data_IF_762884318610
#
_entry.id   IF_762884318610
#
_cell.length_a   1.000
_cell.length_b   1.000
_cell.length_c   1.000
_cell.angle_alpha   90.00
_cell.angle_beta   90.00
_cell.angle_gamma   90.00
#
_symmetry.space_group_name_H-M   'P 1'
#
loop_
_entity.id
_entity.type
_entity.pdbx_description
1 polymer ?
#
# COMPACT_ATOMS: atom_id res chain seq x y z
N UNK A 1 6.18 4.45 -18.27
CA UNK A 1 6.92 3.39 -17.37
C UNK A 1 6.72 3.20 -15.61
N UNK A 2 7.11 2.37 -15.35
CA UNK A 2 6.32 1.63 -14.22
C UNK A 2 7.79 0.91 -13.72
N UNK A 3 8.22 1.38 -12.61
CA UNK A 3 9.19 1.36 -11.73
C UNK A 3 8.76 0.52 -10.26
N UNK A 4 9.56 -0.23 -9.56
CA UNK A 4 8.96 -0.87 -8.76
C UNK A 4 10.18 -0.91 -7.74
N UNK A 5 10.11 -0.13 -6.58
CA UNK A 5 11.33 0.07 -5.53
C UNK A 5 10.82 -0.83 -3.91
N UNK A 6 11.25 -1.77 -3.13
CA UNK A 6 11.83 -2.29 -1.89
C UNK A 6 12.07 -1.04 -1.59
N UNK A 7 11.55 -0.26 -0.51
CA UNK A 7 11.94 0.38 -0.01
C UNK A 7 12.57 -0.41 1.64
N UNK A 8 11.68 -0.98 1.89
CA UNK A 8 11.98 -1.79 3.52
C UNK A 8 10.75 -2.93 3.60
N UNK A 9 11.80 -4.12 4.45
CA UNK A 9 11.36 -5.45 4.55
C UNK A 9 11.94 -6.06 5.76
N UNK A 10 11.23 -6.51 6.93
CA UNK A 10 11.62 -7.06 7.62
C UNK A 10 10.69 -8.39 7.94
N UNK A 11 11.08 -9.26 8.63
CA UNK A 11 10.57 -10.80 9.10
C UNK A 11 10.98 -11.15 10.57
N UNK A 12 10.14 -11.13 11.67
CA UNK A 12 10.41 -11.75 12.41
C UNK A 12 9.65 -12.70 13.12
N UNK A 13 10.91 -13.66 13.81
CA UNK A 13 10.32 -15.40 14.03
C UNK A 13 9.36 -15.40 15.25
N UNK A 14 7.77 -15.76 14.92
CA UNK A 14 6.70 -16.00 16.01
C UNK A 14 6.82 -16.62 17.19
N UNK A 15 8.06 -17.77 17.29
CA UNK A 15 8.28 -18.63 18.11
C UNK A 15 8.80 -17.57 19.47
N UNK A 16 9.45 -16.33 18.66
CA UNK A 16 10.75 -15.28 19.55
C UNK A 16 9.46 -14.63 20.30
N UNK A 17 8.40 -14.31 20.08
CA UNK A 17 7.15 -13.58 20.73
C UNK A 17 6.31 -14.62 21.18
N UNK A 18 6.70 -15.51 21.37
CA UNK A 18 6.03 -17.16 21.97
C UNK A 18 4.09 -17.32 21.53
N UNK A 19 4.26 -17.04 20.11
CA UNK A 19 3.23 -17.79 18.92
C UNK A 19 3.91 -19.43 18.70
N UNK A 20 2.81 -20.05 18.41
CA UNK A 20 3.12 -21.57 17.81
C UNK A 20 2.74 -21.12 16.54
N UNK A 21 2.65 -22.23 15.62
CA UNK A 21 2.70 -22.24 14.06
C UNK A 21 0.79 -22.40 14.02
N UNK A 22 0.23 -22.90 14.80
CA UNK A 22 -1.28 -23.20 14.74
C UNK A 22 -1.90 -21.54 15.15
N UNK A 23 -1.07 -20.90 15.72
CA UNK A 23 -1.36 -19.32 15.91
C UNK A 23 -1.64 -17.86 14.87
N UNK A 24 -0.72 -18.68 14.02
CA UNK A 24 -0.13 -18.02 12.56
C UNK A 24 -1.76 -18.05 11.73
N UNK A 25 -2.75 -19.18 11.98
CA UNK A 25 -3.89 -19.11 11.39
C UNK A 25 -4.58 -17.86 11.90
N UNK A 26 -4.55 -17.27 12.79
CA UNK A 26 -5.36 -15.93 13.25
C UNK A 26 -4.72 -14.45 12.92
N UNK A 27 -3.43 -15.20 11.72
CA UNK A 27 -2.35 -13.94 11.38
C UNK A 27 -3.72 -12.90 10.61
N UNK A 28 -3.34 -11.43 10.78
CA UNK A 28 -3.70 -10.61 9.66
C UNK A 28 -2.87 -10.05 8.94
N UNK A 29 -3.50 -9.21 8.07
CA UNK A 29 -2.69 -8.48 7.29
C UNK A 29 -3.78 -7.01 7.21
N UNK A 30 -2.77 -6.01 7.28
CA UNK A 30 -3.11 -4.66 7.08
C UNK A 30 -2.39 -4.41 5.78
N UNK A 31 -3.47 -3.34 5.02
CA UNK A 31 -2.48 -2.88 3.98
C UNK A 31 -2.62 -1.12 4.09
N UNK A 32 -1.51 -0.44 3.46
CA UNK A 32 -1.92 1.04 3.63
C UNK A 32 -1.35 1.88 2.24
N UNK A 33 -2.22 2.43 1.96
CA UNK A 33 -1.52 3.16 0.53
C UNK A 33 -1.41 4.11 0.97
N UNK A 34 -0.14 4.96 0.25
CA UNK A 34 0.10 6.68 0.58
C UNK A 34 0.29 7.03 -1.54
N UNK A 35 0.07 8.44 -1.72
CA UNK A 35 0.18 8.63 -3.02
C UNK A 35 0.44 9.83 -2.80
N UNK A 36 1.82 9.61 -3.74
CA UNK A 36 2.26 11.36 -4.10
C UNK A 36 2.41 11.36 -5.40
N UNK A 37 1.76 12.86 -5.67
CA UNK A 37 1.98 13.74 -7.43
C UNK A 37 2.92 14.65 -6.82
N UNK A 38 4.05 13.95 -8.48
CA UNK A 38 4.94 15.15 -8.98
C UNK A 38 4.52 15.42 -10.57
N UNK A 39 4.01 16.60 -10.56
CA UNK A 39 3.73 16.37 -11.99
C UNK A 39 4.62 17.45 -12.65
N UNK A 40 5.80 18.14 -12.07
CA UNK A 40 7.03 18.49 -12.51
C UNK A 40 7.88 17.45 -13.36
N UNK A 41 7.91 16.50 -12.75
CA UNK A 41 8.46 15.12 -12.79
C UNK A 41 7.61 13.90 -13.85
N UNK A 42 5.87 14.68 -14.06
CA UNK A 42 5.10 13.55 -14.65
C UNK A 42 5.26 12.23 -14.31
N UNK A 43 5.40 12.67 -12.69
CA UNK A 43 5.25 11.23 -11.98
C UNK A 43 4.21 11.07 -10.82
N UNK A 44 3.63 9.51 -10.76
CA UNK A 44 2.83 9.62 -9.53
C UNK A 44 3.43 7.94 -9.17
N UNK A 45 3.86 8.53 -7.54
CA UNK A 45 4.03 7.77 -6.50
C UNK A 45 3.39 7.09 -5.62
N UNK A 46 3.05 5.96 -5.45
CA UNK A 46 2.29 5.09 -4.72
C UNK A 46 3.18 4.17 -3.65
N UNK A 47 3.03 4.02 -2.48
CA UNK A 47 3.78 3.58 -1.66
C UNK A 47 2.93 2.80 -1.18
N UNK A 48 3.12 1.56 -0.95
CA UNK A 48 2.31 0.08 -0.59
C UNK A 48 3.12 -0.18 0.54
N UNK A 49 2.28 -0.22 2.35
CA UNK A 49 2.96 -0.71 3.10
C UNK A 49 1.90 -1.89 3.79
N UNK A 50 2.53 -2.92 4.00
CA UNK A 50 1.82 -4.13 4.11
C UNK A 50 2.43 -4.78 5.65
N UNK A 51 1.37 -5.15 6.88
CA UNK A 51 1.81 -5.83 7.80
C UNK A 51 1.35 -6.73 7.99
N UNK A 52 2.28 -8.12 7.97
CA UNK A 52 1.16 -9.35 8.28
C UNK A 52 1.87 -9.37 10.18
N UNK A 53 0.65 -9.70 10.89
CA UNK A 53 0.81 -9.30 12.26
C UNK A 53 -0.11 -10.60 13.40
N UNK A 54 -0.01 -10.87 14.17
CA UNK A 54 -0.81 -11.38 15.67
C UNK A 54 -1.13 -10.34 15.95
N UNK A 55 -2.42 -10.45 16.91
CA UNK A 55 -2.95 -9.86 18.15
C UNK A 55 -3.29 -10.86 19.05
N UNK A 56 -2.01 -10.44 20.55
CA UNK A 56 -2.33 -11.22 21.90
C UNK A 56 -2.68 -10.28 22.67
N UNK A 57 -3.67 -10.27 23.63
CA UNK A 57 -4.19 -9.55 24.60
C UNK A 57 -3.85 -7.80 24.20
N UNK A 58 -4.89 -7.76 23.10
CA UNK A 58 -4.98 -6.35 22.69
C UNK A 58 -3.82 -5.51 21.88
N UNK A 59 -2.23 -6.18 22.05
CA UNK A 59 -1.19 -6.00 21.07
C UNK A 59 -1.02 -6.61 19.81
N UNK A 60 -0.88 -5.57 19.07
CA UNK A 60 -0.47 -6.35 17.89
C UNK A 60 0.71 -6.32 17.68
N UNK A 61 1.18 -7.78 16.86
CA UNK A 61 3.08 -8.30 16.94
C UNK A 61 3.00 -8.46 15.69
N UNK A 62 3.96 -7.61 15.12
CA UNK A 62 4.05 -7.81 13.41
C UNK A 62 5.02 -8.97 13.23
N UNK A 63 4.75 -9.64 12.54
CA UNK A 63 5.61 -10.65 12.10
C UNK A 63 5.94 -10.84 10.91
N UNK A 64 5.55 -9.90 9.96
CA UNK A 64 6.39 -9.28 9.14
C UNK A 64 6.04 -8.23 8.17
N UNK A 65 6.87 -7.79 7.03
CA UNK A 65 6.66 -6.36 6.94
C UNK A 65 7.22 -6.20 5.78
N UNK A 66 6.36 -5.57 4.67
CA UNK A 66 7.22 -4.80 3.25
C UNK A 66 6.55 -3.53 2.96
N UNK A 67 7.16 -2.74 2.32
CA UNK A 67 7.37 -1.28 2.33
C UNK A 67 7.76 -1.29 0.90
N UNK A 68 7.00 -0.94 -0.49
CA UNK A 68 7.34 -0.61 -1.61
C UNK A 68 6.54 0.66 -2.14
N UNK A 69 7.53 1.22 -3.19
CA UNK A 69 7.38 2.79 -4.07
C UNK A 69 6.96 2.04 -5.32
N UNK A 70 5.62 2.27 -5.62
CA UNK A 70 5.14 1.95 -7.16
C UNK A 70 4.93 3.25 -7.61
N UNK A 71 6.68 3.69 -8.69
CA UNK A 71 6.82 5.09 -9.78
C UNK A 71 5.95 4.99 -10.98
N UNK A 72 5.13 5.63 -11.09
CA UNK A 72 4.52 5.35 -12.78
C UNK A 72 4.47 7.16 -13.01
N UNK A 73 5.74 7.17 -14.43
CA UNK A 73 5.62 7.68 -15.34
C UNK A 73 4.51 8.03 -16.45
N UNK A 74 3.83 8.87 -16.35
CA UNK A 74 2.98 9.21 -17.16
C UNK A 74 3.45 10.49 -18.43
N UNK A 75 3.01 9.36 -19.48
CA UNK A 75 3.53 10.44 -20.70
C UNK A 75 2.25 11.96 -20.96
N UNK A 76 2.59 12.73 -21.46
CA UNK A 76 1.48 13.60 -21.44
C UNK A 76 0.80 13.87 -20.02
N UNK A 77 1.47 14.10 -19.09
CA UNK A 77 0.72 14.24 -17.81
C UNK A 77 -0.36 15.25 -17.90
N UNK A 78 0.34 16.68 -18.12
CA UNK A 78 -0.49 18.19 -17.71
C UNK A 78 -1.58 18.09 -18.92
N UNK A 79 -1.89 17.22 -19.88
CA UNK A 79 -3.17 16.73 -20.58
C UNK A 79 -4.41 15.68 -20.31
N UNK A 80 -3.40 14.72 -19.85
CA UNK A 80 -4.12 13.50 -18.51
C UNK A 80 -4.91 13.85 -17.43
N UNK A 81 -4.30 15.08 -16.84
CA UNK A 81 -4.91 15.19 -15.45
C UNK A 81 -5.26 16.49 -15.76
N UNK A 82 -6.52 16.97 -15.05
CA UNK A 82 -7.27 17.95 -14.59
C UNK A 82 -6.16 18.92 -13.57
N UNK A 83 -5.56 20.55 -13.86
CA UNK A 83 -5.50 20.89 -12.50
C UNK A 83 -6.27 21.63 -12.42
N UNK A 84 -6.80 21.53 -10.84
CA UNK A 84 -7.85 22.62 -10.07
C UNK A 84 -7.42 23.97 -9.95
N UNK A 85 -7.92 24.74 -9.42
CA UNK A 85 -7.09 26.23 -8.90
C UNK A 85 -6.40 25.27 -7.36
N UNK A 86 -5.06 26.22 -7.51
CA UNK A 86 -4.22 25.80 -6.52
C UNK A 86 -3.35 24.94 -6.47
N UNK A 87 -2.88 23.94 -8.23
CA UNK A 87 -1.95 23.24 -8.22
C UNK A 87 -2.42 21.53 -7.65
N UNK A 88 -3.93 21.96 -7.70
CA UNK A 88 -3.95 20.20 -7.00
C UNK A 88 -4.38 19.61 -8.58
N UNK A 89 -4.03 18.59 -8.14
CA UNK A 89 -4.11 16.66 -9.12
C UNK A 89 -5.37 16.51 -9.28
N UNK A 90 -6.54 15.95 -10.08
CA UNK A 90 -7.44 15.32 -9.22
C UNK A 90 -6.96 14.02 -10.21
N UNK A 91 -7.11 13.28 -9.50
CA UNK A 91 -6.82 11.77 -10.39
C UNK A 91 -7.98 11.10 -10.27
N UNK A 92 -8.53 10.74 -11.59
CA UNK A 92 -9.72 10.01 -12.08
C UNK A 92 -10.04 8.38 -10.87
N UNK A 93 -10.74 8.28 -10.25
CA UNK A 93 -10.49 6.89 -9.22
C UNK A 93 -10.05 5.71 -10.59
N UNK A 94 -10.83 5.77 -11.51
CA UNK A 94 -10.53 4.60 -12.30
C UNK A 94 -9.31 4.10 -12.78
N UNK A 95 -8.52 5.37 -12.98
CA UNK A 95 -6.88 5.47 -13.33
C UNK A 95 -6.24 5.09 -11.67
N UNK A 96 -6.46 5.89 -10.64
CA UNK A 96 -6.62 5.72 -8.96
C UNK A 96 -6.30 3.95 -9.03
N UNK A 97 -8.02 3.75 -9.08
CA UNK A 97 -8.31 2.02 -8.44
C UNK A 97 -6.58 1.08 -9.59
N UNK A 98 -6.76 1.67 -11.31
CA UNK A 98 -5.61 1.04 -11.65
C UNK A 98 -4.68 0.46 -11.29
N UNK A 99 -3.89 1.98 -10.49
CA UNK A 99 -2.68 1.88 -10.36
C UNK A 99 -2.55 1.39 -8.62
N UNK A 100 -3.85 1.20 -8.37
CA UNK A 100 -4.06 0.29 -6.95
C UNK A 100 -3.31 -1.33 -7.17
N UNK A 101 -4.51 -1.43 -8.27
CA UNK A 101 -4.57 -2.77 -8.79
C UNK A 101 -2.80 -3.44 -8.95
N UNK A 102 -2.61 -2.78 -9.62
CA UNK A 102 -1.05 -2.84 -9.98
C UNK A 102 0.27 -2.89 -8.91
N UNK A 103 -0.57 -2.36 -7.87
CA UNK A 103 0.57 -1.40 -6.83
C UNK A 103 0.41 -3.29 -5.67
N UNK A 104 -0.80 -3.81 -5.69
CA UNK A 104 -1.26 -4.34 -5.02
C UNK A 104 -0.87 -6.01 -5.53
N UNK A 105 -0.98 -6.44 -6.82
CA UNK A 105 -0.11 -7.44 -7.38
C UNK A 105 1.46 -7.25 -7.20
N UNK A 106 1.84 -6.48 -7.72
CA UNK A 106 3.55 -6.04 -7.42
C UNK A 106 4.06 -6.49 -5.74
N UNK A 107 3.03 -6.00 -5.05
CA UNK A 107 3.32 -5.76 -3.75
C UNK A 107 3.40 -7.56 -3.16
N UNK A 108 2.14 -8.08 -3.36
CA UNK A 108 1.74 -9.46 -2.86
C UNK A 108 2.63 -10.23 -3.48
N UNK A 109 3.31 -10.25 -4.90
CA UNK A 109 4.60 -11.15 -5.49
C UNK A 109 5.57 -11.03 -4.90
N UNK A 110 5.87 -9.70 -4.63
CA UNK A 110 7.30 -9.38 -3.65
C UNK A 110 7.58 -9.96 -2.26
N UNK A 111 5.96 -10.01 -1.38
CA UNK A 111 5.91 -10.35 0.44
C UNK A 111 6.21 -12.12 0.03
N UNK A 112 5.32 -12.69 -1.04
CA UNK A 112 5.90 -14.06 -1.19
C UNK A 112 6.98 -14.26 -1.60
N UNK A 113 7.87 -13.74 -2.55
CA UNK A 113 9.38 -13.86 -2.64
C UNK A 113 10.02 -13.54 -1.42
N UNK A 114 10.19 -12.72 -0.69
CA UNK A 114 10.60 -12.14 0.59
C UNK A 114 10.74 -13.05 1.58
N UNK A 115 9.52 -13.61 1.66
CA UNK A 115 9.16 -14.90 3.05
C UNK A 115 10.37 -16.07 3.40
N UNK A 116 11.04 -16.05 3.91
CA UNK A 116 11.92 -16.74 4.24
C UNK A 116 11.83 -17.78 5.24
N UNK A 117 10.79 -17.56 6.21
CA UNK A 117 9.77 -18.75 6.98
C UNK A 117 9.33 -19.35 6.01
N UNK A 118 9.25 -20.70 6.16
CA UNK A 118 8.52 -21.48 5.17
C UNK A 118 6.86 -21.24 5.75
N UNK A 119 6.94 -20.75 7.05
CA UNK A 119 5.54 -21.14 7.57
C UNK A 119 4.52 -19.88 6.97
N UNK A 120 5.54 -18.80 6.49
CA UNK A 120 5.30 -17.51 6.20
C UNK A 120 4.19 -17.55 4.88
N UNK A 121 5.13 -18.49 4.16
CA UNK A 121 5.13 -18.54 3.26
C UNK A 121 3.23 -19.16 2.39
N UNK A 122 3.12 -20.16 2.88
CA UNK A 122 1.57 -20.19 3.34
C UNK A 122 0.22 -19.25 3.53
N UNK A 123 0.64 -17.70 3.87
CA UNK A 123 -0.34 -16.37 4.34
C UNK A 123 0.43 -15.51 3.00
N UNK A 124 -0.86 -15.70 1.89
CA UNK A 124 -0.27 -15.02 0.62
C UNK A 124 -1.39 -13.64 1.30
N UNK A 125 -1.35 -12.73 0.56
CA UNK A 125 -1.80 -11.40 1.09
C UNK A 125 -3.42 -11.54 0.26
N UNK A 126 -4.06 -11.59 1.01
CA UNK A 126 -5.49 -11.34 0.21
C UNK A 126 -5.65 -10.69 -0.76
N UNK A 127 -6.83 -11.24 -1.79
CA UNK A 127 -7.55 -9.91 -2.61
C UNK A 127 -7.76 -9.03 -1.77
N UNK A 128 -7.91 -7.90 -2.23
CA UNK A 128 -8.18 -6.17 -1.87
C UNK A 128 -8.79 -5.97 -3.00
N UNK A 129 -10.28 -5.09 -2.61
CA UNK A 129 -11.05 -4.40 -3.15
C UNK A 129 -10.50 -2.45 -3.46
N UNK A 130 -9.42 -2.57 -4.25
CA UNK A 130 -8.68 -1.51 -4.99
C UNK A 130 -9.59 -0.38 -5.48
N UNK A 131 -10.84 -0.89 -5.72
CA UNK A 131 -11.85 0.42 -5.87
C UNK A 131 -12.12 1.31 -4.33
N UNK A 132 -12.91 0.38 -3.29
CA UNK A 132 -13.15 0.67 -2.25
C UNK A 132 -11.67 1.66 -1.33
N UNK A 133 -10.40 0.91 -1.75
CA UNK A 133 -9.47 2.05 -1.25
C UNK A 133 -9.16 3.29 -1.51
N UNK A 134 -9.70 3.06 -3.07
CA UNK A 134 -9.31 4.25 -4.11
C UNK A 134 -10.28 5.70 -3.56
N UNK A 135 -11.56 5.27 -3.19
CA UNK A 135 -12.84 5.92 -2.69
C UNK A 135 -12.28 6.32 -1.24
N UNK A 136 -11.57 5.79 -0.35
CA UNK A 136 -11.19 6.13 0.67
C UNK A 136 -10.14 6.90 0.85
N UNK A 137 -8.95 7.02 0.14
CA UNK A 137 -7.66 7.84 0.04
C UNK A 137 -7.94 9.36 -0.92
N UNK A 138 -9.42 9.40 -2.11
CA UNK A 138 -10.06 10.71 -2.48
C UNK A 138 -11.07 10.89 -1.49
N UNK A 139 -11.42 10.38 -0.43
CA UNK A 139 -12.08 11.06 0.39
C UNK A 139 -11.50 11.71 1.60
N UNK A 140 -10.14 11.02 1.98
CA UNK A 140 -9.15 11.27 2.60
C UNK A 140 -9.08 12.68 2.46
N UNK A 141 -8.92 12.57 1.46
CA UNK A 141 -7.80 14.00 0.48
C UNK A 141 -8.87 15.62 0.55
N UNK A 142 -10.18 15.06 0.35
CA UNK A 142 -11.24 16.21 0.77
C UNK A 142 -11.74 16.52 1.79
N UNK A 143 -11.35 15.60 2.99
CA UNK A 143 -11.99 16.14 4.20
C UNK A 143 -10.10 17.23 4.74
N UNK A 144 -9.01 16.48 4.26
CA UNK A 144 -7.98 17.56 5.21
C UNK A 144 -8.47 19.14 4.46
N UNK A 145 -8.51 18.94 3.73
CA UNK A 145 -8.74 20.45 2.77
C UNK A 145 -9.64 21.39 3.59
N UNK A 146 -10.57 20.81 4.48
CA UNK A 146 -12.10 21.08 4.67
C UNK A 146 -11.32 21.43 6.36
N UNK A 147 -10.34 21.37 6.96
CA UNK A 147 -10.14 21.52 8.45
C UNK A 147 -8.77 22.93 8.62
N UNK A 148 -8.77 23.39 7.28
CA UNK A 148 -7.17 24.58 6.89
C UNK A 148 -7.96 25.96 7.06
N UNK A 149 -9.64 25.89 6.84
CA UNK A 149 -9.96 26.83 7.09
C UNK A 149 -10.70 27.47 8.50
N UNK A 150 -9.56 27.49 9.65
CA UNK A 150 -10.24 28.15 10.94
C UNK A 150 -8.61 29.20 11.64
#
# INVERSE_FOLDING_TARGET
>A
MIEIKKINSFENDYESVGFSKTDLKKAKFNTKFLVHIDPEKSLIIIECMIRFYLIRDEKEYDLSGLRVANLFKIKNFKKTFNYQQDNKIDIPKEILATFLNICIGGARGMLTMLHTNPDYKEYILPLVNHHKIADSIITSAKSKDRTSTK
#
